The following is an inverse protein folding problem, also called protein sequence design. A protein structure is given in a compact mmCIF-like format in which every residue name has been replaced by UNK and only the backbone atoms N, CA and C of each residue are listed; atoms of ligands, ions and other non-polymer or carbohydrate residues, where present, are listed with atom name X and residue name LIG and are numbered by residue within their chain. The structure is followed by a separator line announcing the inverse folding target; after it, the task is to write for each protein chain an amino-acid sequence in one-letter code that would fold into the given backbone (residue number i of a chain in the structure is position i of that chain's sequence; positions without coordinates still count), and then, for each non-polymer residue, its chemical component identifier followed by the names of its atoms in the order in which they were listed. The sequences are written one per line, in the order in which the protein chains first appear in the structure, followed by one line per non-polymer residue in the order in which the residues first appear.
data_IF_132148427458
#
_entry.id   IF_132148427458
#
_cell.length_a   1.000
_cell.length_b   1.000
_cell.length_c   1.000
_cell.angle_alpha   90.00
_cell.angle_beta   90.00
_cell.angle_gamma   90.00
#
_symmetry.space_group_name_H-M   'P 1'
#
loop_
_entity.id
_entity.type
_entity.pdbx_description
1 polymer ?
#
# COMPACT_ATOMS: atom_id res chain seq x y z
N UNK A 1 -11.10 16.14 23.14
CA UNK A 1 -10.43 14.55 22.32
C UNK A 1 -9.45 15.52 21.49
N UNK A 2 -8.21 15.14 21.61
CA UNK A 2 -7.36 15.97 20.64
C UNK A 2 -6.76 14.60 19.59
N UNK A 3 -7.23 15.03 18.46
CA UNK A 3 -7.03 14.48 17.63
C UNK A 3 -5.58 15.02 16.97
N UNK A 4 -4.66 13.88 16.58
CA UNK A 4 -3.49 14.94 16.36
C UNK A 4 -2.50 13.70 16.60
N UNK A 5 -1.32 13.74 15.71
CA UNK A 5 -0.47 13.19 15.30
C UNK A 5 -0.86 11.92 14.02
N UNK A 6 -0.44 10.41 14.47
CA UNK A 6 -0.82 9.57 13.15
C UNK A 6 -1.64 8.79 13.23
N UNK A 7 -2.35 8.60 12.17
CA UNK A 7 -3.55 7.73 12.71
C UNK A 7 -3.56 6.81 11.18
N UNK A 8 -4.19 5.95 11.34
CA UNK A 8 -3.57 4.72 10.54
C UNK A 8 -5.17 4.59 9.62
N UNK A 9 -4.99 4.94 8.06
CA UNK A 9 -5.93 4.56 7.37
C UNK A 9 -6.09 2.94 7.04
N UNK A 10 -7.22 2.20 7.82
CA UNK A 10 -6.95 0.90 8.04
C UNK A 10 -7.13 0.32 6.51
N UNK A 11 -6.69 -0.78 6.64
CA UNK A 11 -7.45 -1.58 5.36
C UNK A 11 -8.25 -2.51 5.62
N UNK A 12 -9.29 -2.97 4.93
CA UNK A 12 -10.26 -4.28 5.12
C UNK A 12 -9.89 -5.54 4.76
N UNK A 13 -9.23 -6.71 5.77
CA UNK A 13 -8.65 -7.67 5.27
C UNK A 13 -9.68 -9.28 5.18
N UNK A 14 -9.71 -9.51 4.05
CA UNK A 14 -10.79 -10.32 3.58
C UNK A 14 -10.38 -12.18 3.25
N UNK A 15 -11.00 -12.85 3.32
CA UNK A 15 -10.67 -14.70 3.27
C UNK A 15 -10.87 -14.67 1.41
N UNK A 16 -10.23 -15.76 1.01
CA UNK A 16 -10.21 -16.16 -0.17
C UNK A 16 -11.36 -16.14 -0.94
N UNK A 17 -12.94 -16.54 -0.06
CA UNK A 17 -14.14 -16.09 -0.70
C UNK A 17 -14.86 -14.37 -0.69
N UNK A 18 -13.82 -13.55 -0.28
CA UNK A 18 -14.18 -12.33 -0.59
C UNK A 18 -14.51 -12.13 0.56
N UNK A 19 -15.39 -12.60 1.63
CA UNK A 19 -15.74 -12.48 2.95
C UNK A 19 -14.77 -11.63 3.95
N UNK A 20 -15.30 -10.65 4.67
CA UNK A 20 -14.27 -10.09 5.95
C UNK A 20 -13.89 -10.93 6.69
N UNK A 21 -12.07 -11.25 7.17
CA UNK A 21 -11.16 -11.70 7.82
C UNK A 21 -11.33 -10.91 8.97
N UNK A 22 -12.29 -11.96 10.19
CA UNK A 22 -12.51 -11.41 11.44
C UNK A 22 -11.57 -10.78 12.35
N UNK A 23 -11.02 -11.71 12.15
CA UNK A 23 -9.85 -12.78 13.32
C UNK A 23 -8.74 -11.44 12.72
N UNK A 24 -8.32 -11.19 11.15
CA UNK A 24 -7.23 -10.77 10.69
C UNK A 24 -7.56 -9.31 11.27
N UNK A 25 -8.54 -8.49 10.97
CA UNK A 25 -9.67 -7.44 11.26
C UNK A 25 -8.96 -7.24 12.99
N UNK A 26 -9.34 -8.20 14.12
CA UNK A 26 -9.15 -8.11 15.25
C UNK A 26 -7.54 -7.78 15.47
N UNK A 27 -6.71 -8.51 15.16
CA UNK A 27 -5.24 -8.57 15.11
C UNK A 27 -4.75 -7.11 14.72
N UNK A 28 -4.98 -6.72 13.65
CA UNK A 28 -4.47 -6.00 12.77
C UNK A 28 -4.77 -4.66 13.71
N UNK A 29 -6.36 -3.72 14.26
CA UNK A 29 -6.10 -3.07 14.91
C UNK A 29 -6.11 -3.51 16.50
N UNK A 30 -5.88 -4.15 17.10
CA UNK A 30 -5.53 -4.62 18.60
C UNK A 30 -3.26 -4.08 17.84
N UNK A 31 -2.62 -4.59 17.03
CA UNK A 31 -1.49 -4.28 16.71
C UNK A 31 -1.05 -2.67 16.23
N UNK A 32 -2.26 -2.19 15.60
CA UNK A 32 -2.32 -0.65 15.61
C UNK A 32 -2.12 -0.20 17.44
N UNK A 33 -3.16 -0.51 17.66
CA UNK A 33 -2.97 0.07 18.97
C UNK A 33 -1.66 0.33 20.07
N UNK A 34 -1.45 -1.11 20.02
CA UNK A 34 -0.23 -1.26 21.08
C UNK A 34 1.34 -1.04 19.91
N UNK A 35 1.03 -1.01 18.77
CA UNK A 35 2.36 0.27 18.58
C UNK A 35 2.30 1.08 18.77
N UNK A 36 1.72 2.16 19.43
CA UNK A 36 1.56 3.35 19.46
C UNK A 36 0.67 4.03 18.51
N UNK A 37 -0.26 3.84 17.66
CA UNK A 37 -1.18 4.91 16.60
C UNK A 37 -1.52 5.94 17.82
N UNK A 38 -1.79 6.86 17.11
CA UNK A 38 -2.43 8.11 18.05
C UNK A 38 -4.02 8.19 17.62
N UNK A 39 -4.44 7.81 16.65
CA UNK A 39 -5.97 7.31 15.66
C UNK A 39 -6.14 6.35 14.92
N UNK A 40 -7.24 5.76 14.72
CA UNK A 40 -7.94 4.77 13.56
C UNK A 40 -8.98 5.38 12.71
N UNK A 41 -8.31 5.26 10.96
CA UNK A 41 -9.59 5.43 10.29
C UNK A 41 -10.11 4.03 9.52
N UNK A 42 -10.85 3.48 10.48
CA UNK A 42 -11.67 2.17 9.44
C UNK A 42 -12.70 2.78 8.30
N UNK A 43 -12.81 1.98 7.42
CA UNK A 43 -13.40 2.35 6.24
C UNK A 43 -13.38 3.72 5.12
N UNK A 44 -12.05 4.24 5.23
CA UNK A 44 -11.16 5.29 4.54
C UNK A 44 -11.06 4.23 3.16
N UNK A 45 -10.43 5.29 1.94
CA UNK A 45 -10.38 4.67 0.76
C UNK A 45 -9.30 3.56 0.67
N UNK A 46 -8.72 3.31 2.11
CA UNK A 46 -7.25 2.27 1.94
C UNK A 46 -8.34 1.19 2.66
N UNK A 47 -9.50 1.12 3.46
CA UNK A 47 -10.01 0.43 3.41
C UNK A 47 -11.26 -0.76 2.62
N UNK A 48 -11.21 -0.16 1.21
CA UNK A 48 -11.91 -0.37 -0.08
C UNK A 48 -13.23 -0.28 0.30
N UNK A 49 -13.62 0.74 0.91
CA UNK A 49 -15.19 0.83 1.11
C UNK A 49 -16.37 1.23 0.09
N UNK A 50 -15.45 1.54 -1.14
CA UNK A 50 -16.78 1.12 -2.54
C UNK A 50 -17.00 -0.24 -2.94
N UNK A 51 -16.23 -1.19 -2.37
CA UNK A 51 -16.60 -2.67 -2.45
C UNK A 51 -16.85 -3.71 -1.18
N UNK A 52 -17.52 -2.31 -0.21
CA UNK A 52 -18.07 -3.12 1.28
C UNK A 52 -19.63 -2.93 0.97
N UNK A 53 -20.19 -3.85 1.21
CA UNK A 53 -21.86 -3.56 1.59
C UNK A 53 -21.81 -2.66 2.77
N UNK A 54 -23.57 -2.68 2.77
CA UNK A 54 -23.39 -1.60 4.17
C UNK A 54 -23.24 -2.34 5.51
N UNK A 55 -23.58 -3.25 5.52
CA UNK A 55 -23.53 -4.53 6.65
C UNK A 55 -22.44 -4.65 6.86
N UNK A 56 -21.69 -4.69 5.92
CA UNK A 56 -20.03 -5.31 5.63
C UNK A 56 -19.34 -3.65 6.61
N UNK A 57 -19.54 -2.66 5.94
CA UNK A 57 -18.76 -1.14 6.28
C UNK A 57 -19.34 -1.02 7.82
N UNK A 58 -20.64 -1.59 8.09
CA UNK A 58 -20.65 -0.82 9.81
C UNK A 58 -19.71 -2.08 10.63
N UNK A 59 -19.96 -3.43 10.39
CA UNK A 59 -19.21 -4.39 10.71
C UNK A 59 -18.05 -3.88 10.94
N UNK A 60 -17.15 -3.58 10.37
CA UNK A 60 -15.72 -3.31 10.41
C UNK A 60 -14.95 -1.73 11.46
N UNK A 61 -16.97 -1.03 11.02
CA UNK A 61 -16.33 0.03 12.40
C UNK A 61 -16.66 -0.75 13.67
N UNK A 62 -18.07 -1.50 13.81
CA UNK A 62 -18.47 -1.75 15.34
C UNK A 62 -16.91 -2.91 15.82
N UNK A 63 -16.66 -3.11 14.72
CA UNK A 63 -15.39 -4.63 15.16
C UNK A 63 -13.98 -3.37 15.59
N UNK A 64 -13.61 -2.30 15.07
CA UNK A 64 -12.46 -1.45 15.33
C UNK A 64 -13.31 -0.84 16.55
N UNK A 65 -14.45 -0.33 16.85
CA UNK A 65 -14.98 0.28 18.31
C UNK A 65 -14.84 -0.83 19.32
N UNK A 66 -15.05 -1.86 18.90
CA UNK A 66 -14.88 -2.69 20.18
C UNK A 66 -13.65 -3.12 20.42
N UNK A 67 -12.94 -3.24 19.65
CA UNK A 67 -11.38 -3.93 20.03
C UNK A 67 -10.46 -2.69 20.56
N UNK A 68 -10.70 -1.23 19.66
CA UNK A 68 -9.91 -0.22 19.91
C UNK A 68 -10.60 -0.16 21.79
N UNK A 69 -11.62 -0.12 22.15
CA UNK A 69 -12.29 0.11 23.60
C UNK A 69 -11.91 1.00 24.18
N UNK A 70 -12.03 2.42 23.70
CA UNK A 70 -11.36 3.66 24.13
C UNK A 70 -10.30 4.12 23.92
N UNK A 71 -9.13 2.87 23.37
CA UNK A 71 -7.98 3.58 23.92
C UNK A 71 -7.41 4.41 22.82
N UNK A 72 -7.28 4.84 22.16
CA UNK A 72 -7.40 5.94 20.77
C UNK A 72 -8.57 6.09 20.07
N UNK A 73 -8.72 7.32 19.74
CA UNK A 73 -10.03 7.51 18.84
C UNK A 73 -9.75 7.18 17.49
N UNK A 74 -11.24 7.35 17.16
CA UNK A 74 -11.91 6.65 16.24
C UNK A 74 -12.28 8.19 14.99
N UNK A 75 -12.21 7.72 13.89
CA UNK A 75 -12.31 8.73 12.72
C UNK A 75 -12.96 7.48 11.70
N UNK A 76 -14.44 7.63 11.73
CA UNK A 76 -15.05 6.99 10.38
C UNK A 76 -15.39 7.32 8.89
N UNK A 77 -15.03 6.43 8.34
CA UNK A 77 -14.81 6.88 7.15
C UNK A 77 -16.41 6.47 6.56
N UNK A 78 -16.98 7.81 6.13
CA UNK A 78 -18.59 8.07 5.42
C UNK A 78 -18.64 9.09 4.43
N UNK A 79 -17.59 8.64 3.67
CA UNK A 79 -17.61 8.94 2.22
C UNK A 79 -18.99 8.58 1.32
N UNK A 80 -19.61 9.80 0.29
CA UNK A 80 -20.60 9.32 -0.79
C UNK A 80 -20.12 10.41 -1.59
N UNK A 81 -20.54 10.12 -3.09
CA UNK A 81 -20.97 11.23 -4.22
C UNK A 81 -22.20 11.69 -4.46
N UNK A 82 -23.27 10.89 -3.32
CA UNK A 82 -24.56 11.79 -3.58
C UNK A 82 -24.80 11.91 -2.10
N UNK A 83 -25.46 13.75 -1.74
CA UNK A 83 -25.16 14.11 -0.69
C UNK A 83 -26.48 13.53 -0.01
N UNK A 84 -27.59 12.94 -0.33
CA UNK A 84 -28.78 12.50 0.49
C UNK A 84 -27.44 11.18 1.66
N UNK A 85 -27.10 10.14 0.72
CA UNK A 85 -26.36 9.10 1.10
C UNK A 85 -24.97 9.35 1.90
N UNK A 86 -24.56 10.86 1.58
CA UNK A 86 -23.48 10.80 2.74
C UNK A 86 -24.05 11.28 4.00
N UNK A 87 -25.02 12.01 4.15
CA UNK A 87 -26.01 12.64 4.80
C UNK A 87 -26.24 11.15 6.05
N UNK A 88 -27.23 10.28 4.82
CA UNK A 88 -27.36 9.11 5.91
C UNK A 88 -26.11 8.38 6.56
N UNK A 89 -25.72 7.87 5.92
CA UNK A 89 -24.04 7.39 6.25
C UNK A 89 -23.59 8.10 7.54
N UNK A 90 -23.14 9.36 7.29
CA UNK A 90 -22.61 10.33 8.00
C UNK A 90 -23.85 10.25 9.39
N UNK A 91 -25.35 10.14 10.00
CA UNK A 91 -26.27 10.06 10.94
C UNK A 91 -26.03 8.61 11.65
N UNK A 92 -25.32 7.53 10.44
CA UNK A 92 -24.97 6.42 11.11
C UNK A 92 -23.97 6.19 11.75
N UNK A 93 -22.73 6.92 11.50
CA UNK A 93 -21.34 6.58 12.28
C UNK A 93 -21.51 7.12 13.01
N UNK A 94 -22.36 8.71 13.26
CA UNK A 94 -22.49 9.59 14.35
C UNK A 94 -23.15 9.14 15.40
N UNK A 95 -24.01 8.34 15.05
CA UNK A 95 -24.94 7.49 16.66
C UNK A 95 -23.85 6.50 16.98
N UNK A 96 -22.79 6.17 16.60
CA UNK A 96 -21.99 4.97 17.09
C UNK A 96 -21.46 5.75 18.37
N UNK A 97 -21.39 5.39 19.96
CA UNK A 97 -20.95 6.62 20.99
C UNK A 97 -18.93 6.15 20.52
N UNK A 98 -18.27 5.20 19.92
CA UNK A 98 -17.35 4.67 19.79
C UNK A 98 -16.43 5.83 19.09
N UNK A 99 -17.61 6.18 18.10
CA UNK A 99 -16.74 7.19 16.68
C UNK A 99 -16.50 8.68 17.42
N UNK A 100 -15.29 8.99 17.23
CA UNK A 100 -14.82 10.13 17.96
C UNK A 100 -15.07 11.57 16.98
N UNK A 101 -14.67 11.07 15.37
CA UNK A 101 -15.41 12.35 14.35
C UNK A 101 -15.80 11.04 13.10
N UNK A 102 -15.99 11.89 11.98
CA UNK A 102 -16.61 11.32 10.71
C UNK A 102 -15.15 12.02 9.78
N UNK A 103 -15.02 11.25 8.70
CA UNK A 103 -13.60 11.23 7.77
C UNK A 103 -14.92 11.30 6.22
N UNK A 104 -14.94 12.60 5.54
CA UNK A 104 -15.91 12.22 4.47
C UNK A 104 -15.08 13.12 3.22
N UNK A 105 -14.66 12.60 1.84
CA UNK A 105 -14.21 12.88 1.07
C UNK A 105 -15.39 14.36 0.44
N UNK A 106 -14.27 15.08 -0.82
CA UNK A 106 -15.19 15.33 -2.07
C UNK A 106 -15.84 14.50 -2.79
N UNK A 107 -17.10 14.61 -3.22
CA UNK A 107 -18.10 13.90 -4.13
C UNK A 107 -17.33 13.40 -5.31
N UNK A 108 -16.91 12.49 -5.39
CA UNK A 108 -16.18 11.35 -6.41
C UNK A 108 -16.97 11.41 -7.84
N UNK A 109 -16.54 11.28 -9.17
CA UNK A 109 -16.64 10.84 -10.04
C UNK A 109 -17.73 11.99 -10.78
N UNK A 110 -19.18 12.62 -10.25
CA UNK A 110 -19.98 13.81 -10.77
C UNK A 110 -19.02 15.19 -10.48
N UNK A 111 -17.65 15.53 -9.95
CA UNK A 111 -17.57 17.02 -9.94
C UNK A 111 -17.87 17.84 -9.68
N UNK A 112 -18.81 18.06 -8.41
CA UNK A 112 -19.23 19.29 -7.92
C UNK A 112 -18.53 20.37 -8.24
N UNK A 113 -19.06 21.97 -8.11
CA UNK A 113 -18.55 23.18 -8.02
C UNK A 113 -18.03 23.48 -6.72
N UNK A 114 -17.06 24.47 -6.70
CA UNK A 114 -16.69 24.70 -5.34
C UNK A 114 -17.99 24.88 -4.25
N UNK A 115 -18.84 25.81 -4.97
CA UNK A 115 -20.47 26.06 -4.50
C UNK A 115 -21.19 24.49 -3.97
N UNK A 116 -21.21 23.25 -4.78
CA UNK A 116 -21.71 22.42 -4.62
C UNK A 116 -20.57 21.52 -3.52
N UNK A 117 -19.38 21.68 -3.00
CA UNK A 117 -18.49 21.10 -2.40
C UNK A 117 -19.35 21.48 -1.08
N UNK A 118 -19.42 23.09 -1.41
CA UNK A 118 -19.69 23.64 0.44
C UNK A 118 -20.64 23.38 0.63
N UNK A 119 -22.15 23.43 0.12
CA UNK A 119 -23.30 22.25 -0.16
C UNK A 119 -23.24 20.88 0.91
N UNK A 120 -22.79 20.90 -0.03
CA UNK A 120 -22.23 18.84 0.45
C UNK A 120 -21.85 18.86 1.68
N UNK A 121 -20.60 19.13 2.20
CA UNK A 121 -19.81 19.41 3.39
C UNK A 121 -20.78 19.88 4.62
N UNK A 122 -21.67 21.10 3.92
CA UNK A 122 -22.37 21.90 5.23
C UNK A 122 -23.98 21.00 5.26
N UNK A 123 -24.13 20.04 4.20
CA UNK A 123 -25.21 19.49 5.03
C UNK A 123 -25.11 18.33 6.02
N UNK A 124 -24.15 17.84 5.80
CA UNK A 124 -23.43 16.55 6.22
C UNK A 124 -23.10 17.00 7.32
N UNK A 125 -22.21 17.94 7.53
CA UNK A 125 -22.51 18.87 9.35
C UNK A 125 -23.51 19.22 9.70
N UNK A 126 -24.48 19.64 9.20
CA UNK A 126 -25.77 19.88 10.00
C UNK A 126 -26.30 19.10 10.28
N UNK A 127 -26.64 17.76 9.47
CA UNK A 127 -27.49 16.68 10.00
C UNK A 127 -26.95 15.59 10.83
N UNK A 128 -25.70 15.67 11.81
CA UNK A 128 -24.87 14.78 12.73
C UNK A 128 -24.92 16.01 14.40
N UNK A 129 -24.98 17.09 14.21
CA UNK A 129 -25.12 17.70 15.36
C UNK A 129 -23.56 17.97 15.79
N UNK A 130 -23.42 18.00 16.93
CA UNK A 130 -21.99 18.37 17.54
C UNK A 130 -20.79 17.07 17.06
N UNK A 131 -20.96 16.07 16.34
CA UNK A 131 -20.28 15.21 15.88
C UNK A 131 -19.22 15.66 15.08
N UNK A 132 -17.84 15.56 15.29
CA UNK A 132 -16.62 16.25 14.68
C UNK A 132 -16.99 15.46 13.15
N UNK A 133 -16.38 16.55 11.80
CA UNK A 133 -16.10 16.44 10.43
C UNK A 133 -14.60 16.50 10.31
N UNK A 134 -13.91 15.94 9.72
CA UNK A 134 -13.08 15.87 9.15
C UNK A 134 -13.16 15.80 7.18
N UNK A 135 -12.74 16.84 7.12
CA UNK A 135 -13.09 17.07 5.09
C UNK A 135 -11.84 16.38 4.48
N UNK A 136 -11.75 15.61 3.33
CA UNK A 136 -11.23 14.57 2.69
C UNK A 136 -10.40 15.27 1.46
N UNK A 137 -9.56 15.86 1.11
CA UNK A 137 -9.44 16.39 -0.25
C UNK A 137 -8.29 15.75 -0.98
N UNK A 138 -8.79 14.98 -2.00
CA UNK A 138 -8.03 14.11 -2.85
C UNK A 138 -8.43 14.27 -4.34
N UNK A 139 -8.15 14.99 -4.98
CA UNK A 139 -8.41 15.30 -6.58
C UNK A 139 -8.59 14.23 -7.53
N UNK A 140 -6.97 14.02 -7.27
CA UNK A 140 -6.61 12.25 -8.00
C UNK A 140 -7.44 11.31 -7.84
N UNK A 141 -8.46 11.33 -6.82
CA UNK A 141 -9.26 10.17 -7.08
C UNK A 141 -10.47 10.93 -7.19
N UNK A 142 -11.02 11.95 -6.57
CA UNK A 142 -12.41 12.34 -7.10
C UNK A 142 -12.59 12.75 -8.23
N UNK A 143 -11.99 13.29 -8.78
CA UNK A 143 -11.69 14.27 -10.00
C UNK A 143 -12.01 15.93 -9.61
N UNK A 144 -11.94 16.32 -8.67
CA UNK A 144 -12.60 17.47 -7.88
C UNK A 144 -11.66 17.93 -7.06
N UNK A 145 -11.10 18.95 -6.77
CA UNK A 145 -10.56 19.79 -5.68
C UNK A 145 -11.13 20.36 -5.10
N UNK A 146 -10.86 20.45 -3.55
CA UNK A 146 -11.94 21.50 -2.99
C UNK A 146 -10.49 22.23 -2.15
N UNK A 147 -10.96 23.60 -3.18
CA UNK A 147 -10.05 24.88 -2.93
C UNK A 147 -9.86 25.59 -1.48
N UNK A 148 -8.52 26.14 -1.29
CA UNK A 148 -8.54 27.08 -0.02
C UNK A 148 -9.79 28.36 0.42
N UNK A 149 -9.79 28.80 -0.39
CA UNK A 149 -11.09 29.80 -0.54
C UNK A 149 -12.64 29.38 0.05
N UNK A 150 -12.97 28.10 -0.41
CA UNK A 150 -14.33 26.97 0.22
C UNK A 150 -13.92 26.48 1.25
N UNK A 151 -12.77 25.72 1.58
CA UNK A 151 -12.11 25.23 2.78
C UNK A 151 -12.39 26.38 3.93
N UNK A 152 -11.83 27.86 3.72
CA UNK A 152 -11.70 28.58 4.56
C UNK A 152 -13.39 29.54 5.40
N UNK A 153 -14.60 29.38 4.32
CA UNK A 153 -16.10 29.38 4.37
C UNK A 153 -16.31 28.12 5.37
N UNK A 154 -16.05 26.74 4.80
CA UNK A 154 -16.60 25.62 5.90
C UNK A 154 -16.01 25.34 7.00
N UNK A 155 -15.10 26.39 7.63
CA UNK A 155 -14.39 26.68 8.87
C UNK A 155 -14.96 27.37 9.68
N UNK A 156 -16.55 28.12 9.03
CA UNK A 156 -17.39 28.78 9.61
C UNK A 156 -18.63 27.60 10.32
N UNK A 157 -18.15 26.94 10.25
CA UNK A 157 -19.33 25.48 10.26
C UNK A 157 -18.63 24.59 11.42
N UNK A 158 -19.61 25.11 12.65
CA UNK A 158 -18.65 24.49 14.50
C UNK A 158 -17.92 22.65 14.14
N UNK A 159 -18.89 21.96 14.14
CA UNK A 159 -18.36 20.51 13.80
C UNK A 159 -17.47 20.16 12.71
N UNK A 160 -17.41 21.11 12.00
CA UNK A 160 -16.14 20.89 10.68
C UNK A 160 -14.64 21.24 11.36
N UNK A 161 -13.81 20.18 11.63
CA UNK A 161 -12.81 20.96 12.74
C UNK A 161 -11.46 20.63 11.58
N UNK A 162 -11.67 19.78 10.68
CA UNK A 162 -9.72 19.48 9.95
C UNK A 162 -10.47 19.06 8.98
N UNK A 163 -8.97 18.77 7.94
CA UNK A 163 -8.68 18.13 6.55
C UNK A 163 -7.93 17.50 6.90
N UNK A 164 -8.11 16.48 5.86
CA UNK A 164 -7.26 15.60 5.65
C UNK A 164 -6.42 15.72 3.43
N UNK A 165 -5.52 16.35 3.81
CA UNK A 165 -5.05 17.19 2.70
C UNK A 165 -4.10 15.75 1.84
N UNK A 166 -4.78 15.38 0.68
CA UNK A 166 -4.09 14.46 0.01
C UNK A 166 -4.21 15.12 -1.56
N UNK A 167 -4.23 16.58 -1.94
CA UNK A 167 -3.88 17.20 -3.42
C UNK A 167 -2.25 16.30 -3.27
N UNK A 168 -1.03 16.07 -3.02
CA UNK A 168 0.24 16.24 -3.30
C UNK A 168 0.75 17.81 -3.86
N UNK A 169 0.22 18.82 -3.64
CA UNK A 169 0.19 20.07 -3.96
C UNK A 169 0.45 21.14 -3.08
N UNK A 170 1.91 21.40 -2.51
CA UNK A 170 2.60 21.88 -1.68
C UNK A 170 2.31 23.34 -1.10
N UNK A 171 2.18 24.03 -2.55
CA UNK A 171 1.89 25.31 -2.24
C UNK A 171 0.16 25.71 -2.10
N UNK A 172 -0.86 24.66 -2.38
CA UNK A 172 -2.62 24.58 -1.97
C UNK A 172 -2.12 24.09 -0.53
N UNK A 173 -1.44 23.07 0.01
CA UNK A 173 -1.07 22.77 0.71
C UNK A 173 -0.88 23.83 2.36
N UNK A 174 -0.04 24.87 1.73
CA UNK A 174 0.40 25.91 2.09
C UNK A 174 -1.00 26.95 2.78
N UNK A 175 -1.03 27.10 1.10
CA UNK A 175 -2.72 28.00 1.09
C UNK A 175 -3.40 27.86 2.14
N UNK A 176 -4.07 26.61 2.07
CA UNK A 176 -5.17 25.94 3.15
C UNK A 176 -4.57 25.94 4.55
N UNK A 177 -3.80 25.86 4.86
CA UNK A 177 -3.31 25.85 6.34
C UNK A 177 -2.99 27.56 6.52
N UNK A 178 -2.62 28.39 6.25
CA UNK A 178 -2.94 29.76 5.94
C UNK A 178 -4.16 30.33 6.15
N UNK A 179 -5.07 29.60 5.36
CA UNK A 179 -6.46 29.79 4.77
C UNK A 179 -7.55 29.60 5.96
N UNK A 180 -7.12 28.73 7.20
CA UNK A 180 -8.00 28.32 8.11
C UNK A 180 -7.71 28.43 9.65
N UNK A 181 -8.42 29.03 10.47
CA UNK A 181 -8.10 29.26 12.09
C UNK A 181 -7.08 28.54 12.49
N UNK A 182 -6.15 28.16 13.27
CA UNK A 182 -5.03 27.68 14.15
C UNK A 182 -5.49 26.55 14.92
N UNK A 183 -6.76 26.62 15.04
CA UNK A 183 -7.68 25.11 15.86
C UNK A 183 -7.99 24.17 14.96
N UNK A 184 -7.81 24.71 13.28
CA UNK A 184 -8.39 23.70 12.28
C UNK A 184 -7.45 22.87 11.79
N UNK A 185 -7.61 21.49 12.71
CA UNK A 185 -7.05 19.87 12.23
C UNK A 185 -6.50 20.08 10.47
N UNK A 186 -4.79 20.58 10.19
CA UNK A 186 -4.97 19.93 8.80
C UNK A 186 -3.88 18.94 9.38
N UNK A 187 -4.26 17.60 8.07
CA UNK A 187 -3.30 16.55 8.66
C UNK A 187 -3.33 16.21 6.96
N UNK A 188 -1.90 15.76 6.86
CA UNK A 188 -0.97 15.10 5.61
C UNK A 188 -2.07 14.01 5.35
N UNK A 189 -2.30 13.31 3.88
CA UNK A 189 -2.96 12.72 3.84
C UNK A 189 -1.89 11.41 2.45
N UNK A 190 -0.93 12.22 2.27
CA UNK A 190 0.45 11.77 2.16
C UNK A 190 1.09 11.35 2.60
N UNK A 191 2.08 9.94 2.64
CA UNK A 191 2.96 9.95 3.89
C UNK A 191 4.32 10.08 3.58
N UNK A 192 4.66 10.56 2.23
CA UNK A 192 5.85 10.95 1.71
C UNK A 192 6.17 12.68 2.29
N UNK A 193 5.20 13.29 2.35
CA UNK A 193 5.09 14.73 2.60
C UNK A 193 4.67 15.07 4.01
N UNK A 194 4.65 14.24 4.70
CA UNK A 194 4.38 14.23 5.84
C UNK A 194 5.24 15.61 6.96
N UNK A 195 6.39 16.01 6.91
CA UNK A 195 7.63 16.29 7.41
C UNK A 195 6.96 17.52 6.96
N UNK A 196 7.01 18.24 5.45
CA UNK A 196 6.46 19.42 5.43
C UNK A 196 5.55 20.18 5.80
N UNK A 197 3.70 19.27 5.42
CA UNK A 197 3.04 19.53 6.12
C UNK A 197 3.25 19.84 7.35
N UNK A 198 4.01 19.37 8.31
CA UNK A 198 3.89 19.59 9.99
C UNK A 198 4.76 20.90 10.18
N UNK A 199 5.66 21.29 9.21
CA UNK A 199 6.36 22.24 9.13
C UNK A 199 5.67 23.82 9.36
N UNK A 200 4.69 23.27 7.84
CA UNK A 200 3.75 24.41 8.08
C UNK A 200 2.64 24.14 8.97
N UNK A 201 2.54 23.77 9.70
CA UNK A 201 1.43 23.98 10.95
C UNK A 201 0.52 22.93 10.77
N UNK A 202 0.51 21.71 9.85
CA UNK A 202 -0.23 20.57 10.08
C UNK A 202 0.40 20.02 11.65
N UNK A 203 -0.82 19.20 12.10
CA UNK A 203 -1.18 18.20 13.14
C UNK A 203 -1.00 17.11 13.34
N UNK A 204 -0.53 16.48 11.96
CA UNK A 204 -0.16 14.92 11.75
C UNK A 204 -0.47 14.49 10.75
N UNK A 205 -0.34 13.20 10.26
CA UNK A 205 -1.14 12.29 9.02
C UNK A 205 -2.29 11.56 9.27
N UNK A 206 -3.21 11.10 8.15
CA UNK A 206 -3.90 9.87 8.59
C UNK A 206 -3.18 8.77 7.21
N UNK A 207 -2.74 7.98 7.41
CA UNK A 207 -1.04 7.07 6.85
C UNK A 207 -1.90 6.42 6.15
N UNK A 208 -0.95 5.65 4.63
CA UNK A 208 -0.84 4.28 4.51
C UNK A 208 -0.38 3.89 5.38
N UNK A 209 0.91 3.99 5.02
CA UNK A 209 2.20 3.32 5.67
C UNK A 209 2.38 2.46 7.25
N UNK A 210 1.65 3.58 7.98
CA UNK A 210 0.64 2.90 9.31
C UNK A 210 0.22 1.77 9.25
N UNK A 211 -0.22 1.43 8.32
CA UNK A 211 -0.61 -0.16 8.44
C UNK A 211 0.47 -1.08 8.46
N UNK A 212 1.42 -0.42 7.99
CA UNK A 212 2.38 -1.87 7.84
C UNK A 212 3.41 -1.55 8.74
N UNK A 213 3.99 -0.65 9.32
CA UNK A 213 5.19 0.41 10.00
C UNK A 213 4.15 1.19 11.07
N UNK A 214 3.12 0.97 11.81
CA UNK A 214 2.70 1.67 12.77
C UNK A 214 3.38 2.43 13.61
N UNK A 215 4.41 1.95 14.25
CA UNK A 215 5.37 2.60 15.31
C UNK A 215 6.23 3.57 14.51
N UNK A 216 6.59 3.08 13.85
CA UNK A 216 7.61 3.95 13.14
C UNK A 216 7.32 5.23 12.12
N UNK A 217 5.75 5.22 11.64
CA UNK A 217 5.02 6.53 10.96
C UNK A 217 4.66 7.34 12.56
N UNK A 218 3.61 6.28 13.61
CA UNK A 218 3.72 7.54 15.07
C UNK A 218 4.85 8.30 15.77
N UNK A 219 6.58 7.46 15.36
CA UNK A 219 7.72 8.32 15.81
C UNK A 219 7.84 9.51 14.83
N UNK A 220 8.13 9.02 13.72
CA UNK A 220 8.03 9.80 12.51
C UNK A 220 7.53 11.21 13.21
N UNK A 221 6.13 11.11 13.52
CA UNK A 221 4.80 12.24 12.99
C UNK A 221 5.20 12.96 14.44
N UNK A 222 5.26 12.25 15.64
CA UNK A 222 5.70 12.77 17.11
C UNK A 222 6.90 13.67 17.13
N UNK A 223 8.13 12.63 16.49
CA UNK A 223 9.12 13.71 16.57
C UNK A 223 9.24 14.91 16.00
N UNK A 224 8.39 14.46 14.45
CA UNK A 224 8.23 16.05 13.99
C UNK A 224 7.32 16.96 14.38
N UNK A 225 6.22 16.78 15.44
CA UNK A 225 5.35 17.64 16.04
C UNK A 225 6.26 18.34 17.16
N UNK A 226 7.03 17.94 17.63
CA UNK A 226 8.03 18.10 18.92
C UNK A 226 9.50 18.62 18.54
N UNK A 227 9.42 19.18 17.23
CA UNK A 227 10.38 20.00 16.78
C UNK A 227 11.80 18.74 16.61
N UNK A 228 11.60 17.61 16.81
CA UNK A 228 12.92 16.59 16.72
C UNK A 228 12.89 16.30 15.31
N UNK A 229 13.77 17.20 14.30
CA UNK A 229 13.84 17.24 13.01
C UNK A 229 15.04 16.60 12.72
N UNK A 230 15.73 16.18 13.71
CA UNK A 230 17.11 15.08 13.50
C UNK A 230 16.04 13.46 13.16
N UNK A 231 15.57 12.87 14.13
CA UNK A 231 14.78 11.88 14.57
C UNK A 231 13.70 11.73 13.16
N UNK A 232 13.16 12.91 13.06
CA UNK A 232 12.00 12.70 11.87
C UNK A 232 12.63 12.66 10.85
N UNK A 233 13.78 13.27 10.12
CA UNK A 233 14.04 13.18 8.59
C UNK A 233 15.26 11.85 8.88
N UNK A 234 15.28 11.40 9.97
CA UNK A 234 16.28 10.03 9.96
C UNK A 234 15.09 8.89 10.05
N UNK A 235 14.19 9.08 10.03
CA UNK A 235 12.97 8.18 10.00
C UNK A 235 12.30 8.06 8.73
N UNK A 236 12.11 9.61 8.38
CA UNK A 236 11.76 9.81 7.05
C UNK A 236 12.30 9.21 6.14
N UNK A 237 13.72 9.35 6.13
CA UNK A 237 14.84 8.93 4.69
C UNK A 237 14.84 7.67 4.69
N UNK A 238 14.58 6.86 5.96
CA UNK A 238 14.23 5.24 5.91
C UNK A 238 13.10 4.82 5.21
N UNK A 239 12.37 5.58 5.64
CA UNK A 239 10.72 4.43 5.13
C UNK A 239 10.54 5.34 3.65
N UNK A 240 11.17 6.48 3.48
CA UNK A 240 10.64 7.34 2.48
C UNK A 240 10.10 6.22 0.88
N UNK A 241 10.74 5.56 0.76
CA UNK A 241 11.04 4.24 -0.44
C UNK A 241 9.99 3.56 -0.10
N UNK A 242 9.82 2.98 1.50
CA UNK A 242 8.12 2.37 1.29
C UNK A 242 7.16 2.92 0.91
N UNK A 243 7.06 4.35 1.58
CA UNK A 243 6.08 5.55 1.42
C UNK A 243 5.89 5.48 0.20
N UNK A 244 6.79 6.05 -1.00
CA UNK A 244 6.54 5.43 -2.50
C UNK A 244 5.99 4.83 -3.00
N UNK A 245 6.42 3.38 -2.45
CA UNK A 245 6.18 2.38 -3.32
C UNK A 245 4.70 1.94 -3.03
N UNK A 246 4.05 1.92 -1.78
CA UNK A 246 2.94 2.07 -1.42
C UNK A 246 1.84 2.92 -2.65
N UNK A 247 2.43 3.41 -3.51
CA UNK A 247 1.90 3.96 -4.72
C UNK A 247 2.65 3.84 -6.07
N UNK A 248 2.76 2.56 -6.21
CA UNK A 248 3.09 2.12 -7.37
C UNK A 248 2.06 1.74 -8.51
N UNK A 249 1.27 1.14 -7.67
CA UNK A 249 -0.01 0.99 -7.88
C UNK A 249 -0.84 1.44 -6.89
N UNK A 250 -2.40 1.51 -7.62
CA UNK A 250 -3.33 1.90 -6.68
C UNK A 250 -3.50 1.46 -5.60
N UNK A 251 -3.51 2.12 -4.80
CA UNK A 251 -3.66 2.16 -3.00
C UNK A 251 -5.11 1.38 -2.74
N UNK A 252 -5.46 0.36 -2.31
CA UNK A 252 -4.38 -0.36 -0.93
C UNK A 252 -3.50 -1.20 -1.73
N UNK A 253 -3.70 -1.40 -2.92
CA UNK A 253 -2.88 -3.02 -3.65
C UNK A 253 -1.29 -2.65 -3.05
N UNK A 254 -0.54 -2.36 -2.71
CA UNK A 254 0.93 -2.27 -2.12
C UNK A 254 0.85 -2.75 -0.77
N UNK A 255 0.10 -1.99 0.04
CA UNK A 255 0.34 -2.05 1.37
C UNK A 255 -0.73 -3.40 1.78
N UNK A 256 -1.41 -3.69 1.15
CA UNK A 256 -1.81 -5.37 1.62
C UNK A 256 -1.29 -6.45 1.08
N UNK A 257 -0.60 -6.13 -0.42
CA UNK A 257 0.69 -6.74 -0.34
C UNK A 257 1.84 -7.17 0.57
N UNK A 258 2.19 -6.17 1.38
CA UNK A 258 3.25 -6.36 2.15
C UNK A 258 2.97 -6.84 3.33
N UNK A 259 1.63 -6.09 4.10
CA UNK A 259 0.82 -7.13 5.12
C UNK A 259 0.64 -8.92 4.69
N UNK A 260 0.30 -8.67 3.41
CA UNK A 260 0.31 -10.61 3.61
C UNK A 260 1.62 -10.78 3.20
N UNK A 261 3.06 -10.32 2.78
CA UNK A 261 4.10 -10.76 3.24
C UNK A 261 4.56 -10.81 4.21
N UNK A 262 4.32 -10.20 5.25
CA UNK A 262 4.35 -9.76 6.70
C UNK A 262 3.61 -11.10 7.54
N UNK A 263 2.17 -11.66 6.90
CA UNK A 263 1.96 -13.08 7.03
C UNK A 263 0.34 -12.36 8.17
N UNK A 264 0.44 -11.18 7.87
CA UNK A 264 -0.91 -10.24 9.17
C UNK A 264 -2.00 -10.68 8.37
N UNK A 265 -2.60 -10.75 7.04
CA UNK A 265 -3.62 -10.67 6.35
C UNK A 265 -3.32 -11.70 5.21
N UNK A 266 -4.68 -12.62 4.48
CA UNK A 266 -4.20 -13.12 3.31
C UNK A 266 -4.46 -11.67 2.16
N UNK A 267 -3.90 -12.27 1.16
CA UNK A 267 -3.65 -10.76 -0.37
C UNK A 267 -4.58 -11.23 -1.03
N UNK A 268 -6.09 -11.00 -0.34
CA UNK A 268 -7.14 -10.90 -1.09
C UNK A 268 -7.52 -9.46 -1.42
N UNK A 269 -8.23 -9.14 -2.44
CA UNK A 269 -8.75 -8.00 -3.37
C UNK A 269 -10.47 -8.23 -3.56
N UNK A 270 -11.22 -7.08 -3.31
CA UNK A 270 -12.37 -6.87 -4.10
C UNK A 270 -12.52 -6.29 -5.33
N UNK A 271 -12.75 -6.84 -6.22
CA UNK A 271 -13.53 -6.32 -7.85
C UNK A 271 -13.71 -5.06 -7.74
N UNK A 272 -13.30 -3.89 -8.75
CA UNK A 272 -12.64 -3.99 -9.91
C UNK A 272 -10.88 -4.22 -9.57
N UNK A 273 -10.44 -4.37 -7.77
CA UNK A 273 -9.05 -4.20 -7.41
C UNK A 273 -8.59 -5.82 -7.89
N UNK A 274 -7.68 -5.99 -7.76
CA UNK A 274 -6.89 -7.08 -8.61
C UNK A 274 -5.33 -7.67 -7.93
N UNK A 275 -4.78 -8.37 -7.77
CA UNK A 275 -3.30 -8.72 -7.10
C UNK A 275 -2.29 -7.86 -8.25
N UNK A 276 -1.74 -7.06 -7.68
CA UNK A 276 -0.49 -6.60 -8.12
C UNK A 276 0.49 -7.77 -9.20
N UNK A 277 0.72 -6.38 -10.37
CA UNK A 277 1.52 -7.15 -11.25
C UNK A 277 2.92 -7.51 -10.59
N UNK A 278 3.42 -8.48 -11.12
CA UNK A 278 4.46 -9.58 -10.50
C UNK A 278 6.10 -8.65 -10.94
N UNK A 279 6.47 -7.51 -11.66
CA UNK A 279 7.29 -6.79 -11.47
C UNK A 279 7.23 -5.57 -10.54
N UNK A 280 6.27 -4.82 -10.49
CA UNK A 280 5.71 -3.76 -9.38
C UNK A 280 6.11 -4.54 -8.07
N UNK A 281 5.28 -5.91 -7.76
CA UNK A 281 5.30 -6.63 -6.50
C UNK A 281 6.77 -7.18 -5.97
N UNK A 282 7.24 -7.23 -7.33
CA UNK A 282 8.68 -8.32 -6.67
C UNK A 282 9.55 -7.03 -6.51
N UNK A 283 9.29 -5.36 -6.99
CA UNK A 283 10.10 -4.15 -7.05
C UNK A 283 9.59 -3.62 -5.09
N UNK A 284 8.46 -3.87 -4.85
CA UNK A 284 7.73 -3.71 -3.60
C UNK A 284 8.19 -4.56 -2.61
N UNK A 285 8.53 -5.98 -2.21
CA UNK A 285 9.07 -7.11 -1.91
C UNK A 285 10.27 -6.81 -1.73
N UNK A 286 11.52 -6.50 -2.30
CA UNK A 286 12.83 -5.82 -2.56
C UNK A 286 12.75 -4.65 -1.71
N UNK A 287 12.00 -3.32 -1.54
CA UNK A 287 12.12 -2.52 -0.65
C UNK A 287 11.57 -2.44 0.82
N UNK A 288 10.54 -3.36 0.76
CA UNK A 288 9.96 -4.04 2.13
C UNK A 288 10.98 -5.04 2.66
N UNK A 289 11.72 -5.54 2.19
CA UNK A 289 13.00 -6.22 3.08
C UNK A 289 14.57 -5.33 3.49
N UNK A 290 14.27 -4.46 2.07
CA UNK A 290 15.15 -3.21 2.35
C UNK A 290 15.30 -2.58 3.76
N UNK A 291 14.06 -2.19 4.05
CA UNK A 291 13.18 -1.34 5.02
C UNK A 291 13.28 -2.45 6.44
N UNK A 292 13.55 -3.65 6.53
CA UNK A 292 13.43 -4.66 7.68
C UNK A 292 11.89 -5.90 7.96
N UNK A 293 10.88 -5.01 6.61
CA UNK A 293 9.49 -5.92 7.43
C UNK A 293 9.39 -7.10 6.65
N UNK A 294 10.04 -7.52 5.52
CA UNK A 294 9.84 -9.21 5.14
C UNK A 294 11.22 -9.78 5.51
N UNK A 295 11.40 -10.74 5.77
CA UNK A 295 12.64 -11.40 5.55
C UNK A 295 13.24 -11.25 4.06
N UNK A 296 14.71 -10.94 3.43
CA UNK A 296 14.91 -10.74 2.42
C UNK A 296 14.46 -12.15 1.94
N UNK A 297 14.34 -12.20 0.31
CA UNK A 297 14.05 -13.62 0.41
C UNK A 297 15.28 -14.05 -0.02
N UNK A 298 15.94 -15.15 0.76
CA UNK A 298 16.64 -16.32 0.40
C UNK A 298 17.16 -16.57 -1.18
N UNK A 299 18.46 -15.23 -1.49
CA UNK A 299 18.31 -15.72 -2.39
C UNK A 299 18.68 -17.13 -2.62
N UNK A 300 17.71 -17.48 -4.15
CA UNK A 300 17.50 -19.07 -3.93
C UNK A 300 19.11 -19.83 -3.98
N UNK A 301 18.70 -20.69 -2.37
CA UNK A 301 19.99 -21.01 -1.76
C UNK A 301 20.66 -21.97 -2.97
N UNK A 302 21.88 -21.90 -3.16
CA UNK A 302 22.30 -21.78 -4.38
C UNK A 302 22.11 -23.23 -4.94
N UNK A 303 21.16 -23.86 -5.33
CA UNK A 303 21.01 -24.98 -5.77
C UNK A 303 22.27 -25.13 -6.71
N UNK A 304 23.73 -26.40 -6.46
CA UNK A 304 24.36 -26.35 -7.01
C UNK A 304 24.45 -26.18 -7.96
N UNK A 305 25.61 -25.14 -8.83
CA UNK A 305 25.07 -25.22 -9.95
C UNK A 305 25.50 -26.23 -10.93
N UNK A 306 24.11 -26.96 -11.34
CA UNK A 306 24.28 -27.59 -12.31
C UNK A 306 24.53 -27.23 -13.73
N UNK A 307 25.39 -27.68 -14.76
CA UNK A 307 26.02 -27.38 -15.70
C UNK A 307 25.41 -29.19 -16.78
N UNK A 308 25.05 -28.78 -17.87
CA UNK A 308 24.48 -29.75 -18.78
C UNK A 308 25.17 -29.12 -20.03
N UNK A 309 25.81 -30.34 -21.04
CA UNK A 309 26.00 -30.31 -22.19
C UNK A 309 25.01 -30.94 -23.53
N UNK A 310 24.65 -29.89 -24.22
CA UNK A 310 23.84 -30.04 -25.71
C UNK A 310 24.17 -30.45 -26.33
N UNK A 311 24.46 -31.61 -26.82
CA UNK A 311 25.06 -32.94 -27.85
C UNK A 311 23.98 -32.67 -29.22
N UNK A 312 24.20 -32.15 -30.40
CA UNK A 312 23.44 -32.61 -31.35
C UNK A 312 24.51 -32.90 -32.59
N UNK A 313 24.09 -33.83 -33.13
CA UNK A 313 24.44 -34.50 -34.38
C UNK A 313 23.48 -34.59 -35.80
N UNK A 314 22.56 -33.88 -35.68
CA UNK A 314 22.09 -33.94 -36.52
C UNK A 314 22.15 -32.96 -38.21
N UNK A 315 22.61 -34.01 -39.14
CA UNK A 315 22.43 -33.22 -40.81
C UNK A 315 23.28 -31.71 -40.65
N UNK A 316 25.02 -31.42 -39.76
CA UNK A 316 24.95 -30.28 -39.94
C UNK A 316 26.59 -30.88 -39.35
N UNK A 317 27.78 -29.94 -39.02
CA UNK A 317 28.75 -30.39 -38.15
C UNK A 317 28.06 -30.46 -37.01
N UNK A 318 29.06 -31.93 -35.73
CA UNK A 318 28.34 -31.97 -34.55
C UNK A 318 28.73 -30.93 -33.75
N UNK A 319 27.68 -30.82 -33.16
CA UNK A 319 28.05 -29.50 -32.20
C UNK A 319 27.51 -30.46 -30.82
N UNK A 320 28.37 -29.34 -30.00
CA UNK A 320 27.74 -29.14 -28.36
C UNK A 320 27.75 -27.53 -27.54
N UNK A 321 26.75 -27.68 -26.74
CA UNK A 321 26.60 -26.01 -26.23
C UNK A 321 26.66 -26.14 -24.78
N UNK A 322 27.17 -25.44 -24.05
CA UNK A 322 27.27 -26.00 -22.30
C UNK A 322 26.42 -24.97 -21.94
N UNK A 323 25.51 -25.61 -20.99
CA UNK A 323 24.22 -24.40 -20.63
C UNK A 323 24.70 -24.59 -18.88
N UNK A 324 23.76 -23.66 -18.15
CA UNK A 324 23.42 -23.71 -16.46
C UNK A 324 22.05 -24.44 -16.46
N UNK A 325 22.09 -25.46 -15.68
CA UNK A 325 20.76 -26.27 -15.45
C UNK A 325 19.58 -25.32 -15.00
N UNK A 326 19.70 -23.82 -14.52
CA UNK A 326 18.67 -23.28 -14.68
C UNK A 326 18.55 -22.01 -15.82
N UNK A 327 19.28 -22.30 -17.25
CA UNK A 327 18.99 -21.92 -18.63
C UNK A 327 17.50 -22.08 -18.77
N UNK A 328 16.94 -21.37 -19.38
CA UNK A 328 15.34 -22.06 -19.98
C UNK A 328 15.11 -22.59 -20.94
N UNK A 329 16.51 -22.61 -21.93
CA UNK A 329 16.76 -23.60 -22.91
C UNK A 329 17.01 -24.88 -22.61
N UNK A 330 17.57 -25.06 -21.52
CA UNK A 330 18.37 -26.20 -20.60
C UNK A 330 17.06 -27.26 -19.63
N UNK A 331 16.39 -26.40 -18.93
CA UNK A 331 15.34 -26.41 -17.56
C UNK A 331 16.21 -27.50 -17.25
N UNK A 332 16.81 -28.20 -17.20
CA UNK A 332 17.54 -29.41 -16.07
C UNK A 332 17.51 -30.45 -17.24
N UNK A 333 18.01 -30.14 -18.09
CA UNK A 333 18.14 -31.39 -19.38
C UNK A 333 16.97 -31.51 -19.98
N UNK A 334 16.08 -30.61 -19.68
CA UNK A 334 13.96 -31.15 -19.81
C UNK A 334 14.08 -30.09 -21.45
N UNK A 335 15.06 -29.44 -21.54
CA UNK A 335 14.53 -28.39 -22.46
C UNK A 335 14.97 -28.95 -24.27
N UNK A 336 14.16 -28.41 -24.89
CA UNK A 336 14.13 -28.70 -26.36
C UNK A 336 14.60 -27.39 -27.10
N UNK A 337 15.99 -27.20 -26.94
CA UNK A 337 16.29 -26.14 -28.24
C UNK A 337 15.81 -26.23 -29.59
N UNK A 338 16.10 -24.91 -30.14
CA UNK A 338 15.89 -25.50 -31.78
C UNK A 338 16.49 -26.03 -32.50
N UNK A 339 16.26 -27.27 -33.28
CA UNK A 339 17.07 -28.39 -33.82
C UNK A 339 17.63 -29.38 -33.04
N UNK A 340 16.31 -29.48 -31.84
CA UNK A 340 16.35 -30.73 -31.07
C UNK A 340 15.28 -31.69 -31.76
N UNK A 341 16.18 -33.00 -32.07
CA UNK A 341 15.98 -34.22 -32.65
C UNK A 341 15.69 -34.93 -31.60
N UNK A 342 15.36 -36.11 -30.95
CA UNK A 342 15.24 -37.27 -30.28
C UNK A 342 15.91 -38.28 -30.83
N UNK A 343 16.15 -38.34 -31.80
CA UNK A 343 17.25 -39.09 -32.64
C UNK A 343 18.66 -38.65 -32.77
N UNK A 344 18.90 -37.15 -33.01
CA UNK A 344 20.14 -36.98 -33.39
C UNK A 344 20.69 -35.96 -32.37
N UNK A 345 20.17 -35.88 -30.86
CA UNK A 345 20.85 -34.92 -29.96
C UNK A 345 20.04 -35.61 -28.80
N UNK A 346 21.21 -35.24 -27.42
CA UNK A 346 21.08 -35.24 -26.15
C UNK A 346 21.96 -34.73 -25.26
N UNK A 347 21.53 -34.63 -23.94
CA UNK A 347 21.66 -33.86 -22.83
C UNK A 347 22.87 -34.84 -22.24
N UNK A 348 23.95 -34.24 -21.63
CA UNK A 348 24.54 -34.63 -20.57
C UNK A 348 25.13 -34.03 -19.67
N UNK A 349 24.92 -34.52 -18.44
CA UNK A 349 24.65 -33.90 -17.13
C UNK A 349 24.19 -34.81 -16.03
N UNK A 350 24.11 -34.10 -14.88
CA UNK A 350 24.58 -32.68 -14.14
C UNK A 350 25.93 -32.97 -13.91
N UNK A 351 26.37 -31.78 -14.45
CA UNK A 351 27.72 -31.73 -14.18
C UNK A 351 28.24 -30.72 -12.77
N UNK A 352 28.59 -30.79 -11.66
CA UNK A 352 28.28 -30.23 -10.35
C UNK A 352 29.65 -28.96 -10.75
N UNK A 353 30.35 -28.92 -11.20
CA UNK A 353 31.39 -27.65 -11.62
C UNK A 353 31.19 -26.99 -13.24
N UNK A 354 31.66 -25.98 -13.59
CA UNK A 354 31.55 -25.08 -14.72
C UNK A 354 32.91 -26.23 -15.67
N UNK A 355 34.13 -26.45 -14.53
CA UNK A 355 34.99 -26.99 -15.00
C UNK A 355 35.14 -28.53 -15.52
N UNK A 356 34.27 -29.03 -14.74
CA UNK A 356 34.16 -30.48 -15.26
C UNK A 356 33.74 -30.62 -15.95
N UNK A 357 32.13 -29.64 -16.57
CA UNK A 357 31.78 -29.54 -17.48
C UNK A 357 32.02 -29.40 -19.28
N UNK A 358 33.49 -28.23 -18.83
CA UNK A 358 34.26 -28.28 -19.82
C UNK A 358 35.61 -29.22 -20.01
N UNK A 359 35.79 -29.99 -19.20
CA UNK A 359 36.44 -31.03 -19.48
C UNK A 359 36.08 -32.19 -20.30
N UNK A 360 34.94 -32.56 -19.60
CA UNK A 360 33.70 -33.56 -20.13
C UNK A 360 33.58 -33.12 -21.75
N UNK A 361 33.37 -31.62 -21.99
CA UNK A 361 32.78 -31.50 -23.66
C UNK A 361 34.18 -31.21 -24.34
N UNK A 362 35.34 -31.13 -23.48
CA UNK A 362 36.82 -31.65 -24.55
C UNK A 362 37.02 -32.83 -24.76
N UNK A 363 36.32 -33.98 -24.14
CA UNK A 363 36.98 -34.96 -24.20
C UNK A 363 35.92 -35.98 -25.13
N UNK A 364 34.70 -35.14 -25.04
CA UNK A 364 33.44 -35.80 -26.40
C UNK A 364 34.21 -35.96 -28.00
N UNK A 365 34.49 -37.07 -28.09
CA UNK A 365 34.73 -37.48 -29.58
C UNK A 365 34.10 -37.27 -30.34
N UNK A 366 34.46 -36.65 -31.75
CA UNK A 366 33.70 -36.64 -33.22
C UNK A 366 32.91 -34.89 -33.09
N UNK A 367 32.95 -33.91 -32.08
CA UNK A 367 32.61 -32.97 -32.03
C UNK A 367 33.80 -31.81 -32.31
N UNK A 368 32.94 -31.11 -33.71
CA UNK A 368 33.44 -30.52 -34.46
C UNK A 368 33.49 -28.99 -34.12
N UNK A 369 32.17 -28.51 -33.07
CA UNK A 369 31.67 -27.10 -32.73
C UNK A 369 31.66 -27.24 -31.15
N UNK A 370 32.56 -26.51 -30.48
CA UNK A 370 32.16 -26.07 -28.94
C UNK A 370 31.94 -24.83 -28.72
N UNK A 371 30.54 -24.59 -27.85
CA UNK A 371 30.18 -23.43 -27.90
C UNK A 371 29.53 -23.63 -26.20
N UNK A 372 29.49 -22.33 -25.95
CA UNK A 372 28.89 -21.91 -24.50
C UNK A 372 27.60 -20.95 -24.71
N UNK A 373 26.62 -21.11 -24.07
CA UNK A 373 25.24 -20.37 -23.85
C UNK A 373 25.50 -19.12 -23.14
N UNK A 374 24.60 -17.89 -23.20
CA UNK A 374 24.72 -17.07 -22.55
C UNK A 374 24.32 -17.09 -21.48
N UNK A 375 23.82 -18.21 -20.88
CA UNK A 375 23.43 -18.50 -19.77
C UNK A 375 24.95 -19.03 -18.67
N UNK A 376 26.51 -19.26 -19.48
CA UNK A 376 27.46 -19.65 -18.89
C UNK A 376 28.23 -18.33 -18.42
#
# INVERSE_FOLDING_TARGET
MQLRGCGTALVTPFHQDGSIDDAALRNLVTWQVESGIDFLVPCGTTGETPTLTHDEWLYVIDTTIEVVAGRVPIVAGATSNSTHDAVEKAKEVAARPGVGAILTASPYYNKPTQEGQYRHFRAIAEAVGDKPIILYNVPGRTGANLEPGTLARLTEVPNIVGMKEASGNMTQIAEAINAVPETFLVFSGDDAVTLPVIALGGVGIISVASNEIPHEMASLTRAALNNDWTTARTLHRKYLPLMQANFIESSPLPVKAVLAMMGKIEEVYRLPLLPMRRDTRSRLQKIAAEVGLVTKPAGPAAEAAEFYIYENWAAGPHKIVLHRGSCGQCSHGKGRPAGHDTNHSRWHGPYATLSVAREAAHAMTGVLIRSECKCI
#
